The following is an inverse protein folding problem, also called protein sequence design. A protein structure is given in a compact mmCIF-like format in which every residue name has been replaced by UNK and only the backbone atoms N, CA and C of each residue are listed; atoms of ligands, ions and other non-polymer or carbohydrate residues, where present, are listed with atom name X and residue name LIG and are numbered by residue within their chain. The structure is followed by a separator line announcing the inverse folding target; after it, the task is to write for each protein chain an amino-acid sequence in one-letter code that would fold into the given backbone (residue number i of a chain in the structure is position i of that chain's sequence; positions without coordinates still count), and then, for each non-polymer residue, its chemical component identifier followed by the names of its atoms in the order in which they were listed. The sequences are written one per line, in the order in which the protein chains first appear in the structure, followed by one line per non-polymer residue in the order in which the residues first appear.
data_IF_952835118047
#
_entry.id   IF_952835118047
#
_cell.length_a   1.000
_cell.length_b   1.000
_cell.length_c   1.000
_cell.angle_alpha   90.00
_cell.angle_beta   90.00
_cell.angle_gamma   90.00
#
_symmetry.space_group_name_H-M   'P 1'
#
loop_
_entity.id
_entity.type
_entity.pdbx_description
1 polymer ?
#
# COMPACT_ATOMS: atom_id res chain seq x y z
N UNK A 1 37.50 14.36 -10.42
CA UNK A 1 37.23 13.11 -10.15
C UNK A 1 35.47 12.95 -9.21
N UNK A 2 34.61 11.96 -9.74
CA UNK A 2 33.55 11.84 -9.22
C UNK A 2 33.82 10.98 -7.76
N UNK A 3 33.96 11.26 -6.77
CA UNK A 3 33.98 10.83 -5.81
C UNK A 3 33.05 9.10 -5.52
N UNK A 4 33.47 8.16 -5.17
CA UNK A 4 32.62 7.09 -5.19
C UNK A 4 32.24 6.86 -4.06
N UNK A 5 30.21 7.05 -4.17
CA UNK A 5 29.84 6.68 -3.25
C UNK A 5 29.44 4.91 -2.61
N UNK A 6 29.31 5.01 -1.12
CA UNK A 6 29.64 3.53 -0.68
C UNK A 6 27.65 3.14 -0.86
N UNK A 7 26.94 3.81 -1.57
CA UNK A 7 25.56 3.48 -1.67
C UNK A 7 25.06 3.64 -2.57
N UNK A 8 23.95 3.14 -3.22
CA UNK A 8 23.40 3.79 -4.28
C UNK A 8 21.82 3.74 -3.81
N UNK A 9 21.51 4.88 -4.18
CA UNK A 9 20.25 6.42 -3.77
C UNK A 9 19.30 6.05 -5.01
N UNK A 10 18.23 5.30 -4.93
CA UNK A 10 17.18 5.24 -6.43
C UNK A 10 15.98 5.51 -5.66
N UNK A 11 15.17 6.38 -6.40
CA UNK A 11 13.80 6.53 -6.28
C UNK A 11 12.77 5.86 -6.87
N UNK A 12 12.17 4.94 -6.55
CA UNK A 12 11.36 3.63 -6.77
C UNK A 12 10.31 4.31 -7.82
N UNK A 13 9.50 5.21 -6.78
CA UNK A 13 7.84 5.59 -7.12
C UNK A 13 7.67 6.92 -6.40
N UNK A 14 6.37 7.72 -6.90
CA UNK A 14 6.74 9.04 -6.55
C UNK A 14 4.97 8.67 -6.27
N UNK A 15 4.39 8.29 -4.86
CA UNK A 15 2.74 7.88 -4.44
C UNK A 15 1.86 8.96 -4.98
N UNK A 16 2.39 10.18 -5.15
CA UNK A 16 1.56 11.06 -5.77
C UNK A 16 1.08 11.28 -7.10
N UNK A 17 2.26 10.43 -7.86
CA UNK A 17 1.69 10.11 -9.34
C UNK A 17 0.84 9.07 -9.78
N UNK A 18 0.58 8.27 -8.46
CA UNK A 18 -0.36 6.80 -8.71
C UNK A 18 -1.66 7.42 -8.20
N UNK A 19 -2.04 8.57 -8.05
CA UNK A 19 -3.27 9.31 -7.32
C UNK A 19 -3.25 8.96 -6.29
N UNK A 20 -2.40 8.96 -5.19
CA UNK A 20 -2.48 8.83 -4.05
C UNK A 20 -2.69 10.05 -3.01
N UNK A 21 -3.65 10.26 -2.23
CA UNK A 21 -3.56 11.27 -1.72
C UNK A 21 -2.60 11.77 -0.79
N UNK A 22 -1.78 13.22 -0.65
CA UNK A 22 -0.93 13.27 0.40
C UNK A 22 -1.15 12.75 2.04
N UNK A 23 -2.27 13.38 2.28
CA UNK A 23 -3.15 13.75 3.69
C UNK A 23 -2.77 11.85 4.54
N UNK A 24 -2.78 10.56 2.96
CA UNK A 24 -2.81 9.59 3.49
C UNK A 24 -1.49 8.81 3.27
N UNK A 25 -0.25 9.63 3.00
CA UNK A 25 1.06 9.16 2.79
C UNK A 25 1.60 9.15 4.30
N UNK A 26 1.42 8.32 5.70
CA UNK A 26 1.34 8.63 7.06
C UNK A 26 1.19 7.32 7.31
N UNK A 27 1.92 7.34 8.48
CA UNK A 27 2.24 5.90 9.59
C UNK A 27 0.82 5.21 9.81
N UNK A 28 -0.27 6.08 10.07
CA UNK A 28 -1.70 5.79 10.69
C UNK A 28 -2.20 5.15 9.18
N UNK A 29 -2.05 5.81 7.74
CA UNK A 29 -3.05 4.80 6.98
C UNK A 29 -1.94 4.39 5.64
N UNK A 30 -1.08 4.13 5.77
CA UNK A 30 -0.02 3.72 5.04
C UNK A 30 1.13 2.56 5.57
N UNK A 31 1.06 1.44 4.88
CA UNK A 31 1.36 -0.25 5.26
C UNK A 31 2.51 -0.26 4.61
N UNK A 32 3.82 -0.90 5.21
CA UNK A 32 5.22 -1.69 4.33
C UNK A 32 5.21 -2.75 4.90
N UNK A 33 5.05 -4.12 4.81
CA UNK A 33 5.33 -5.49 5.53
C UNK A 33 6.31 -5.86 4.99
N UNK A 34 6.71 -5.33 3.45
CA UNK A 34 7.93 -6.26 2.57
C UNK A 34 8.15 -4.84 1.33
N UNK A 35 9.43 -5.39 0.89
CA UNK A 35 9.46 -4.34 -0.92
C UNK A 35 8.29 -5.13 -1.92
N UNK A 36 7.23 -5.98 -1.54
CA UNK A 36 6.89 -6.36 -2.92
C UNK A 36 5.06 -5.81 -2.78
N UNK A 37 4.71 -5.31 -1.94
CA UNK A 37 3.26 -4.37 -1.38
C UNK A 37 4.03 -3.12 -0.42
N UNK A 38 2.84 -1.62 -1.31
CA UNK A 38 2.41 -0.89 -0.30
C UNK A 38 0.83 -0.68 -0.49
N UNK A 39 0.79 -0.82 1.16
CA UNK A 39 -1.05 -0.86 1.33
C UNK A 39 -1.48 0.56 2.17
N UNK A 40 -2.42 1.47 1.39
CA UNK A 40 -2.60 2.63 1.63
C UNK A 40 -4.23 2.28 1.72
N UNK A 41 -4.89 3.12 2.90
CA UNK A 41 -6.20 3.60 3.38
C UNK A 41 -6.42 4.48 2.95
N UNK A 42 -7.68 4.91 2.44
CA UNK A 42 -7.81 6.30 1.82
C UNK A 42 -9.55 6.44 1.87
N UNK A 43 -10.06 7.58 2.25
CA UNK A 43 -11.16 7.74 1.90
C UNK A 43 -11.51 8.98 0.59
N UNK A 44 -12.58 8.19 -0.17
CA UNK A 44 -12.47 9.25 -1.34
C UNK A 44 -13.92 9.71 -1.62
N UNK A 45 -14.10 10.90 -1.34
CA UNK A 45 -15.64 10.94 -1.04
C UNK A 45 -15.88 11.30 0.31
N UNK A 46 -17.16 10.42 0.34
CA UNK A 46 -17.64 9.30 1.72
C UNK A 46 -17.44 8.01 1.24
N UNK A 47 -16.43 7.08 0.58
CA UNK A 47 -16.51 6.07 0.49
C UNK A 47 -15.13 5.58 1.17
N UNK A 48 -15.06 4.68 2.02
CA UNK A 48 -13.44 4.10 2.44
C UNK A 48 -12.99 3.55 1.54
N UNK A 49 -11.46 3.08 0.93
CA UNK A 49 -10.82 2.13 -0.09
C UNK A 49 -9.42 1.56 0.89
N UNK A 50 -9.45 0.56 0.41
CA UNK A 50 -7.78 0.37 0.51
C UNK A 50 -7.04 0.00 -0.82
N UNK A 51 -6.03 0.80 -0.90
CA UNK A 51 -5.17 0.90 -2.11
C UNK A 51 -3.95 -0.08 -2.09
N UNK A 52 -3.47 -0.91 -3.00
CA UNK A 52 -2.76 -1.87 -2.92
C UNK A 52 -1.82 -1.57 -4.49
N UNK A 53 -0.56 -1.36 -4.05
CA UNK A 53 0.33 -0.96 -5.14
C UNK A 53 1.13 -2.41 -5.25
N UNK A 54 1.30 -2.97 -6.11
CA UNK A 54 2.05 -4.11 -6.09
C UNK A 54 3.50 -3.50 -6.52
N UNK A 55 4.86 -3.57 -6.17
CA UNK A 55 6.00 -3.40 -6.75
C UNK A 55 6.60 -4.02 -7.87
N UNK A 56 6.15 -5.18 -8.38
CA UNK A 56 6.20 -5.49 -9.81
C UNK A 56 5.64 -4.73 -10.84
N UNK A 57 4.45 -4.22 -10.55
CA UNK A 57 3.67 -3.78 -11.63
C UNK A 57 2.82 -2.11 -10.68
N UNK A 58 3.83 -1.44 -10.26
CA UNK A 58 3.46 -0.31 -9.49
C UNK A 58 2.68 0.62 -10.61
N UNK A 59 2.77 0.63 -11.32
CA UNK A 59 1.53 1.66 -12.56
C UNK A 59 0.14 1.59 -12.53
N UNK A 60 -0.57 0.10 -12.20
CA UNK A 60 -1.54 -0.47 -11.85
C UNK A 60 -2.11 -0.93 -11.09
N UNK A 61 -2.24 0.08 -9.67
CA UNK A 61 -2.96 -0.19 -8.14
C UNK A 61 -4.20 -0.38 -8.07
N UNK A 62 -4.25 -1.43 -7.60
CA UNK A 62 -5.46 -1.68 -7.00
C UNK A 62 -6.32 -1.75 -6.05
N UNK A 63 -7.34 -0.95 -6.42
CA UNK A 63 -7.99 -0.04 -5.41
C UNK A 63 -9.48 -1.15 -4.74
N UNK A 64 -9.83 -1.51 -3.68
CA UNK A 64 -10.51 -1.61 -3.53
C UNK A 64 -11.80 -1.36 -2.16
N UNK A 65 -12.96 -0.86 -2.18
CA UNK A 65 -13.81 -0.51 -1.52
C UNK A 65 -13.90 -1.36 -0.15
N UNK A 66 -12.97 -0.89 0.78
CA UNK A 66 -13.04 -1.91 2.05
C UNK A 66 -13.14 -1.06 3.09
N UNK A 67 -13.36 -0.68 4.23
CA UNK A 67 -13.85 -0.03 5.13
C UNK A 67 -12.73 -0.93 6.57
N UNK A 68 -11.71 -0.26 6.75
CA UNK A 68 -11.29 -1.14 8.22
C UNK A 68 -10.29 -0.50 8.84
N UNK A 69 -10.10 -0.18 9.92
CA UNK A 69 -9.11 0.36 10.86
C UNK A 69 -7.29 0.24 10.41
N UNK A 70 -7.12 -0.94 10.29
CA UNK A 70 -5.99 -1.25 9.64
C UNK A 70 -5.78 -2.25 8.50
N UNK A 71 -4.74 -2.34 7.46
CA UNK A 71 -5.03 -2.94 7.11
C UNK A 71 -3.33 -3.39 5.98
N UNK A 72 -2.89 -4.94 6.40
CA UNK A 72 -0.91 -5.08 6.26
C UNK A 72 -1.41 -6.13 5.29
N UNK A 73 -0.82 -6.40 4.34
CA UNK A 73 -0.19 -7.17 3.23
C UNK A 73 0.50 -8.06 3.29
N UNK A 74 0.22 -9.62 3.27
CA UNK A 74 1.31 -10.96 3.32
C UNK A 74 2.53 -10.09 2.80
N UNK A 75 4.01 -10.14 3.40
CA UNK A 75 5.27 -10.07 2.48
C UNK A 75 5.76 -11.03 1.22
N UNK A 76 4.85 -11.63 0.52
CA UNK A 76 5.51 -12.47 -0.53
C UNK A 76 3.78 -12.83 -1.09
N UNK A 77 2.97 -13.11 -0.33
CA UNK A 77 1.59 -13.54 -1.57
C UNK A 77 1.02 -12.20 -1.25
N UNK A 78 -0.55 -12.56 -2.28
CA UNK A 78 -1.16 -11.25 -2.44
C UNK A 78 -2.47 -11.60 -1.52
N UNK A 79 -2.17 -11.91 -0.03
CA UNK A 79 -3.10 -11.97 0.78
C UNK A 79 -3.08 -10.75 1.84
N UNK A 80 -4.43 -9.75 1.83
CA UNK A 80 -4.31 -8.82 3.01
C UNK A 80 -4.75 -9.64 4.12
N UNK A 81 -4.65 -9.14 5.25
CA UNK A 81 -5.34 -9.31 6.82
C UNK A 81 -5.90 -7.50 7.38
N UNK A 82 -6.93 -7.46 7.66
CA UNK A 82 -7.52 -6.59 7.70
C UNK A 82 -8.81 -6.39 9.21
N UNK A 83 -8.47 -5.23 10.26
CA UNK A 83 -8.73 -5.03 11.28
C UNK A 83 -10.09 -4.40 10.98
N UNK A 84 -10.93 -4.35 11.44
CA UNK A 84 -12.45 -3.68 11.52
C UNK A 84 -13.32 -4.37 12.39
N UNK A 85 -14.49 -3.24 12.56
CA UNK A 85 -15.32 -3.36 13.56
C UNK A 85 -16.68 -4.97 13.79
N UNK A 86 -16.88 -5.73 12.37
CA UNK A 86 -17.45 -6.52 12.47
C UNK A 86 -16.91 -8.26 12.19
N UNK A 87 -15.93 -8.03 11.27
CA UNK A 87 -15.04 -9.43 11.13
C UNK A 87 -13.42 -9.02 10.62
N UNK A 88 -12.94 -10.20 11.54
CA UNK A 88 -11.70 -10.57 11.63
C UNK A 88 -11.39 -11.70 10.16
N UNK A 89 -11.71 -10.91 8.78
CA UNK A 89 -11.64 -11.85 7.80
C UNK A 89 -9.77 -11.64 7.17
N UNK A 90 -9.23 -12.77 7.03
CA UNK A 90 -7.93 -13.22 6.46
C UNK A 90 -8.76 -13.22 4.99
N UNK A 91 -8.86 -12.63 4.08
CA UNK A 91 -9.21 -12.25 3.19
C UNK A 91 -8.16 -12.87 1.91
N UNK A 92 -8.33 -14.22 1.89
CA UNK A 92 -7.18 -14.54 1.52
C UNK A 92 -7.76 -14.29 -0.57
N UNK A 93 -7.01 -13.27 -0.80
CA UNK A 93 -7.22 -12.62 -2.43
C UNK A 93 -6.48 -13.62 -2.96
N UNK A 94 -6.94 -14.76 -3.81
CA UNK A 94 -6.42 -14.96 -5.05
C UNK A 94 -6.54 -14.29 -6.12
N UNK A 95 -5.41 -13.16 -6.44
CA UNK A 95 -6.22 -12.51 -7.51
C UNK A 95 -5.79 -12.90 -9.03
#
# INVERSE_FOLDING_TARGET
MAQILPIRFQEHLQLQNLGVNPANIGFSYLTMESDKFICIREKVGEQNQVVIVDMSDPNNPIRRPISADSAIMNPTSKVIALKGEMVKFVVHYVV
#
